data_IF_884729177424
#
_entry.id   IF_884729177424
#
_cell.length_a   1.000
_cell.length_b   1.000
_cell.length_c   1.000
_cell.angle_alpha   90.00
_cell.angle_beta   90.00
_cell.angle_gamma   90.00
#
_symmetry.space_group_name_H-M   'P 1'
#
loop_
_entity.id
_entity.type
_entity.pdbx_description
1 polymer ?
#
# COMPACT_ATOMS: atom_id res chain seq x y z
N UNK A 1 33.58 20.54 39.61
CA UNK A 1 32.41 21.24 39.21
C UNK A 1 31.79 20.22 38.39
N UNK A 2 30.39 19.55 39.00
CA UNK A 2 29.02 18.60 38.78
C UNK A 2 29.85 17.29 38.43
N UNK A 3 30.24 16.32 38.63
CA UNK A 3 28.90 15.26 38.94
C UNK A 3 27.88 15.17 37.97
N UNK A 4 27.09 14.21 37.66
CA UNK A 4 27.00 12.77 38.23
C UNK A 4 26.25 12.17 37.29
N UNK A 5 27.19 10.41 37.55
CA UNK A 5 27.12 9.66 37.93
C UNK A 5 25.68 8.44 37.16
N UNK A 6 26.19 7.62 36.50
CA UNK A 6 25.08 5.95 36.46
C UNK A 6 25.56 4.83 36.62
N UNK A 7 24.20 4.14 37.17
CA UNK A 7 24.63 2.88 37.69
C UNK A 7 23.32 2.40 38.25
N UNK A 8 22.02 1.61 37.35
CA UNK A 8 22.16 0.19 37.77
C UNK A 8 20.75 -0.26 37.41
N UNK A 9 21.17 -1.74 36.63
CA UNK A 9 19.68 -2.53 36.87
C UNK A 9 18.93 -3.08 37.40
N UNK A 10 18.03 -3.49 37.48
CA UNK A 10 17.56 -4.91 38.12
C UNK A 10 16.24 -5.12 37.45
N UNK A 11 16.22 -6.59 36.92
CA UNK A 11 14.71 -7.39 36.72
C UNK A 11 14.13 -7.62 37.96
N UNK A 12 12.76 -7.82 37.92
CA UNK A 12 12.21 -8.78 38.43
C UNK A 12 11.09 -9.35 38.17
N UNK A 13 10.89 -10.64 37.28
CA UNK A 13 9.07 -10.95 37.24
C UNK A 13 7.93 -11.08 38.16
N UNK A 14 6.40 -10.96 37.84
CA UNK A 14 5.50 -11.90 38.59
C UNK A 14 4.42 -10.98 38.09
N UNK A 15 3.44 -11.84 37.98
CA UNK A 15 2.15 -11.78 37.35
C UNK A 15 1.12 -10.86 37.80
N UNK A 16 -0.24 -10.46 37.38
CA UNK A 16 -1.49 -10.38 37.65
C UNK A 16 -2.32 -9.41 37.56
N UNK A 17 -3.11 -9.39 36.93
CA UNK A 17 -4.42 -8.50 37.13
C UNK A 17 -4.42 -7.09 37.75
N UNK A 18 -5.14 -6.18 37.05
CA UNK A 18 -4.64 -5.07 37.19
C UNK A 18 -6.29 -4.18 36.43
N UNK A 19 -7.37 -4.30 36.98
CA UNK A 19 -8.49 -3.84 37.49
C UNK A 19 -8.86 -2.40 37.60
N UNK A 20 -9.87 -1.18 36.67
CA UNK A 20 -9.54 -0.57 36.04
C UNK A 20 -10.49 0.43 37.40
N UNK A 21 -9.47 1.22 38.16
CA UNK A 21 -10.22 2.26 39.11
C UNK A 21 -10.20 4.16 38.36
N UNK A 22 -11.14 4.88 38.32
CA UNK A 22 -11.34 5.94 38.38
C UNK A 22 -10.59 7.00 39.32
N UNK A 23 -9.37 7.96 39.20
CA UNK A 23 -9.20 8.45 39.73
C UNK A 23 -10.13 10.25 39.92
N UNK A 24 -10.52 9.98 41.14
CA UNK A 24 -11.42 11.63 41.13
C UNK A 24 -10.33 12.66 41.47
N UNK A 25 -10.30 13.79 40.30
CA UNK A 25 -9.83 15.36 41.04
C UNK A 25 -10.57 16.22 41.69
N UNK A 26 -9.66 16.65 42.84
CA UNK A 26 -10.22 17.71 43.58
C UNK A 26 -10.40 19.09 42.85
N UNK A 27 -11.08 19.58 43.07
CA UNK A 27 -11.09 21.25 42.90
C UNK A 27 -11.64 21.40 44.24
N UNK A 28 -11.18 22.57 45.29
CA UNK A 28 -10.35 24.15 44.74
C UNK A 28 -10.12 25.16 45.75
N UNK A 29 -9.07 25.91 45.85
CA UNK A 29 -9.35 27.08 46.68
C UNK A 29 -8.49 28.47 46.15
N UNK A 30 -9.80 29.55 45.44
CA UNK A 30 -9.25 30.55 45.38
C UNK A 30 -10.72 31.07 46.52
N UNK A 31 -9.82 32.14 47.57
CA UNK A 31 -11.24 32.88 48.10
C UNK A 31 -11.75 33.97 47.68
N UNK A 32 -12.94 34.44 47.69
CA UNK A 32 -13.26 35.62 48.77
C UNK A 32 -14.69 36.00 48.49
N UNK A 33 -15.36 36.13 49.86
CA UNK A 33 -16.27 36.62 50.17
C UNK A 33 -17.60 36.98 49.64
N UNK A 34 -18.78 36.24 50.14
CA UNK A 34 -19.76 37.42 49.97
C UNK A 34 -21.91 36.65 49.66
N UNK A 35 -22.39 36.38 50.83
CA UNK A 35 -23.15 36.41 51.35
C UNK A 35 -24.40 35.32 50.84
N UNK A 36 -24.79 34.09 51.63
CA UNK A 36 -26.18 33.56 51.91
C UNK A 36 -27.31 34.66 51.77
N UNK A 37 -28.30 34.37 50.55
CA UNK A 37 -30.14 34.51 51.16
C UNK A 37 -30.53 33.48 50.69
N UNK A 38 -31.02 32.66 51.36
CA UNK A 38 -32.22 31.66 50.94
C UNK A 38 -33.60 32.54 50.49
N UNK A 39 -34.53 32.27 50.00
CA UNK A 39 -35.71 32.49 49.89
C UNK A 39 -37.25 31.85 49.07
N UNK A 40 -37.59 30.65 49.17
CA UNK A 40 -38.73 30.08 48.45
C UNK A 40 -40.00 31.20 48.69
N UNK A 41 -40.46 31.38 47.16
CA UNK A 41 -42.13 30.94 46.67
C UNK A 41 -42.82 32.19 46.84
N UNK A 42 -43.82 32.47 46.23
CA UNK A 42 -44.29 32.38 44.90
C UNK A 42 -45.19 33.59 44.15
N UNK A 43 -45.17 33.73 43.12
CA UNK A 43 -46.29 34.62 42.41
C UNK A 43 -47.87 34.20 41.71
N UNK A 44 -48.39 34.61 41.86
CA UNK A 44 -49.84 33.90 41.14
C UNK A 44 -49.85 34.24 39.85
N UNK A 45 -50.64 33.51 39.17
CA UNK A 45 -51.64 33.98 37.60
C UNK A 45 -52.82 33.41 37.77
N UNK A 46 -53.56 34.33 37.62
CA UNK A 46 -55.36 34.29 37.93
C UNK A 46 -55.87 34.55 36.82
N UNK A 47 -56.95 33.46 36.28
CA UNK A 47 -57.70 33.56 35.22
C UNK A 47 -57.99 33.90 33.74
N UNK A 48 -58.23 33.39 32.60
CA UNK A 48 -59.79 33.57 32.67
C UNK A 48 -59.80 32.32 30.75
N UNK A 49 -60.88 32.22 31.29
CA UNK A 49 -62.05 31.62 30.12
C UNK A 49 -61.86 30.34 29.83
N UNK A 50 -62.58 29.53 29.96
CA UNK A 50 -64.21 28.56 30.08
C UNK A 50 -63.91 28.57 28.04
N UNK A 51 -63.28 27.53 27.34
CA UNK A 51 -64.13 26.88 26.34
C UNK A 51 -63.89 25.19 26.21
N UNK A 52 -65.18 24.92 26.07
CA UNK A 52 -65.18 23.63 26.22
C UNK A 52 -64.42 22.66 24.96
N UNK A 53 -63.73 21.74 24.58
CA UNK A 53 -63.07 21.06 23.12
C UNK A 53 -63.88 20.55 22.47
N UNK A 54 -64.04 20.26 21.29
CA UNK A 54 -64.48 19.62 20.70
C UNK A 54 -64.20 17.76 20.30
N UNK A 55 -65.20 16.68 20.66
CA UNK A 55 -64.80 16.19 20.70
C UNK A 55 -64.33 15.21 19.07
N UNK A 56 -63.13 15.30 19.22
CA UNK A 56 -62.14 14.54 17.84
C UNK A 56 -62.06 12.96 18.35
N UNK A 57 -62.54 12.17 17.35
CA UNK A 57 -62.74 10.70 17.75
C UNK A 57 -61.28 10.08 17.43
N UNK A 58 -60.79 9.20 18.09
CA UNK A 58 -59.26 8.47 17.99
C UNK A 58 -59.35 7.38 17.17
N UNK A 59 -58.85 8.18 16.05
CA UNK A 59 -58.03 7.26 15.28
C UNK A 59 -57.38 6.76 15.57
N UNK A 60 -57.41 4.78 15.11
CA UNK A 60 -56.72 4.23 16.11
C UNK A 60 -55.22 3.98 15.42
N UNK A 61 -54.18 4.79 16.02
CA UNK A 61 -52.57 4.30 15.31
C UNK A 61 -52.43 3.37 14.83
N UNK A 62 -52.37 3.11 13.20
CA UNK A 62 -51.68 1.96 12.71
C UNK A 62 -50.26 2.59 12.43
N UNK A 63 -49.05 2.04 13.37
CA UNK A 63 -47.74 2.25 13.33
C UNK A 63 -47.00 2.22 11.97
N UNK A 64 -46.63 3.47 12.18
CA UNK A 64 -45.65 4.02 11.11
C UNK A 64 -44.50 3.15 11.67
N UNK A 65 -44.17 2.15 10.36
CA UNK A 65 -43.10 1.20 10.36
C UNK A 65 -42.49 1.20 9.22
N UNK A 66 -42.12 2.62 9.21
CA UNK A 66 -41.04 3.31 8.28
C UNK A 66 -39.49 2.66 8.47
N UNK A 67 -39.16 1.81 9.21
CA UNK A 67 -37.49 1.15 8.82
C UNK A 67 -37.76 0.70 7.18
N UNK A 68 -37.35 1.69 6.29
CA UNK A 68 -36.85 1.35 5.56
C UNK A 68 -35.36 0.85 5.49
N UNK A 69 -35.42 -0.85 5.77
CA UNK A 69 -33.81 -1.31 5.93
C UNK A 69 -33.53 -0.84 4.76
N UNK A 70 -31.93 0.27 4.96
CA UNK A 70 -30.92 1.02 4.03
C UNK A 70 -30.68 -0.97 3.16
N UNK A 71 -31.08 -0.85 2.52
CA UNK A 71 -30.30 -2.27 1.18
C UNK A 71 -29.15 -1.67 1.38
N UNK A 72 -27.92 -2.43 1.75
CA UNK A 72 -26.66 -2.39 2.01
C UNK A 72 -26.02 -1.88 0.05
N UNK A 73 -25.61 -0.75 0.15
CA UNK A 73 -24.73 -0.06 -1.03
C UNK A 73 -24.21 -1.21 -1.32
N UNK A 74 -24.60 -2.02 -2.38
CA UNK A 74 -23.02 -3.40 -2.62
C UNK A 74 -22.13 -1.80 -3.14
N UNK A 75 -21.02 -1.82 -1.88
CA UNK A 75 -19.67 -1.13 -2.59
C UNK A 75 -19.00 -2.33 -3.82
N UNK A 76 -19.37 -1.37 -5.08
CA UNK A 76 -18.55 -1.87 -5.52
C UNK A 76 -17.32 -1.67 -5.48
N UNK A 77 -16.27 -2.50 -6.00
CA UNK A 77 -14.89 -1.77 -5.13
C UNK A 77 -13.94 -1.39 -6.00
N UNK A 78 -12.94 -0.47 -6.33
CA UNK A 78 -12.80 0.27 -7.16
C UNK A 78 -11.35 0.16 -7.82
N UNK A 79 -10.70 -0.91 -7.62
CA UNK A 79 -9.29 -1.27 -8.71
C UNK A 79 -10.14 -2.55 -9.45
N UNK A 80 -9.51 -2.18 -10.89
CA UNK A 80 -9.89 -2.84 -11.57
C UNK A 80 -8.56 -3.61 -12.23
N UNK A 81 -8.69 -4.56 -12.56
CA UNK A 81 -7.60 -5.62 -13.05
C UNK A 81 -7.03 -4.78 -14.64
N UNK A 82 -6.36 -4.40 -14.59
CA UNK A 82 -5.24 -3.68 -15.52
C UNK A 82 -4.54 -4.90 -16.79
N UNK A 83 -5.19 -4.73 -18.29
CA UNK A 83 -4.50 -5.33 -19.48
C UNK A 83 -3.04 -5.30 -19.44
N UNK A 84 -2.13 -6.34 -19.67
CA UNK A 84 -0.95 -6.12 -19.88
C UNK A 84 -0.74 -5.20 -21.21
N UNK A 85 0.26 -4.68 -21.37
CA UNK A 85 0.52 -3.62 -22.57
C UNK A 85 0.53 -4.46 -23.59
N UNK A 86 0.84 -5.97 -23.60
CA UNK A 86 0.97 -6.34 -25.01
C UNK A 86 -0.55 -7.66 -25.15
N UNK A 87 -0.34 -8.11 -26.23
CA UNK A 87 -1.52 -9.63 -26.62
C UNK A 87 -0.69 -10.47 -26.00
N UNK A 88 -1.49 -11.69 -25.10
CA UNK A 88 -0.75 -12.49 -24.15
C UNK A 88 -0.37 -13.63 -25.09
N UNK A 89 -0.26 -13.24 -26.66
CA UNK A 89 0.68 -14.53 -26.75
C UNK A 89 1.84 -13.55 -27.71
N UNK A 90 2.21 -12.47 -27.41
CA UNK A 90 3.32 -11.78 -27.77
C UNK A 90 4.69 -11.69 -26.76
N UNK A 91 4.36 -12.30 -25.71
CA UNK A 91 6.34 -12.70 -25.35
C UNK A 91 6.50 -14.38 -25.78
N UNK A 92 5.78 -15.08 -26.73
CA UNK A 92 6.58 -16.54 -26.88
C UNK A 92 7.46 -16.17 -27.88
N UNK A 93 8.79 -17.12 -27.69
CA UNK A 93 8.39 -18.39 -27.37
C UNK A 93 8.91 -18.32 -25.79
N UNK A 94 9.19 -17.13 -25.16
CA UNK A 94 9.98 -16.72 -23.99
C UNK A 94 8.98 -16.50 -22.26
N UNK A 95 7.71 -16.10 -22.71
CA UNK A 95 6.70 -16.21 -21.36
C UNK A 95 5.09 -17.31 -22.78
N UNK A 96 5.01 -18.31 -21.91
CA UNK A 96 3.84 -18.69 -22.82
C UNK A 96 2.35 -17.92 -22.63
N UNK A 97 1.77 -17.73 -23.51
CA UNK A 97 -0.17 -17.38 -23.67
C UNK A 97 -0.69 -18.16 -22.55
N UNK A 98 -0.36 -19.47 -22.13
CA UNK A 98 -0.48 -20.12 -20.52
C UNK A 98 -0.62 -19.30 -19.57
N UNK A 99 1.41 -19.05 -19.67
CA UNK A 99 1.78 -18.57 -18.58
C UNK A 99 0.96 -17.03 -17.97
N UNK A 100 0.39 -16.40 -19.19
CA UNK A 100 -0.09 -15.02 -18.80
C UNK A 100 -1.52 -15.15 -18.09
N UNK A 101 -2.33 -16.55 -19.09
CA UNK A 101 -3.73 -16.77 -18.79
C UNK A 101 -3.89 -16.81 -17.57
N UNK A 102 -2.95 -17.41 -16.61
CA UNK A 102 -2.89 -18.01 -15.40
C UNK A 102 -2.47 -17.06 -14.89
N UNK A 103 -1.11 -16.23 -14.70
CA UNK A 103 -0.66 -15.11 -13.78
C UNK A 103 -1.15 -13.80 -13.90
N UNK A 104 -1.80 -13.59 -15.31
CA UNK A 104 -2.70 -12.45 -14.99
C UNK A 104 -4.06 -12.50 -14.77
N UNK A 105 -4.69 -13.48 -15.66
CA UNK A 105 -5.85 -13.87 -15.73
C UNK A 105 -6.95 -14.66 -14.19
N UNK A 106 -5.52 -15.56 -13.89
CA UNK A 106 -5.90 -15.83 -12.29
C UNK A 106 -5.47 -15.48 -11.08
N UNK A 107 -4.28 -15.24 -10.84
CA UNK A 107 -3.76 -14.81 -9.62
C UNK A 107 -3.92 -13.39 -9.99
N UNK A 108 -3.32 -12.51 -11.11
CA UNK A 108 -3.83 -11.19 -10.84
C UNK A 108 -5.25 -10.50 -10.05
N UNK A 109 -5.98 -11.38 -11.08
CA UNK A 109 -7.48 -11.06 -10.95
C UNK A 109 -7.97 -11.39 -9.48
N UNK A 110 -7.24 -12.38 -8.73
CA UNK A 110 -7.67 -13.07 -7.69
C UNK A 110 -7.32 -11.87 -6.68
N UNK A 111 -6.30 -11.15 -6.89
CA UNK A 111 -5.47 -10.03 -5.79
C UNK A 111 -6.64 -9.01 -5.78
N UNK A 112 -7.05 -8.62 -6.96
CA UNK A 112 -7.96 -7.27 -7.28
C UNK A 112 -9.09 -7.75 -6.50
N UNK A 113 -9.77 -9.07 -6.97
CA UNK A 113 -10.54 -9.10 -6.25
C UNK A 113 -10.74 -9.19 -4.94
N UNK A 114 -9.56 -10.16 -4.48
CA UNK A 114 -9.57 -9.58 -2.94
C UNK A 114 -9.26 -9.00 -2.30
N UNK A 115 -8.81 -7.35 -2.61
CA UNK A 115 -8.57 -6.56 -2.41
C UNK A 115 -9.91 -5.49 -2.27
N UNK A 116 -10.43 -5.71 -3.14
CA UNK A 116 -11.87 -5.02 -3.30
C UNK A 116 -12.75 -5.87 -2.31
N UNK A 117 -12.55 -7.06 -2.15
CA UNK A 117 -13.32 -7.12 -0.81
C UNK A 117 -12.61 -6.85 0.39
N UNK A 118 -11.87 -6.30 0.89
CA UNK A 118 -11.47 -5.84 1.78
C UNK A 118 -11.67 -4.61 1.90
N UNK A 119 -11.45 -3.98 0.90
CA UNK A 119 -12.16 -2.21 1.08
C UNK A 119 -13.68 -2.49 0.98
N UNK A 120 -14.43 -3.31 0.88
CA UNK A 120 -15.54 -3.11 0.54
C UNK A 120 -16.32 -3.24 2.29
N UNK A 121 -15.06 -3.20 3.19
CA UNK A 121 -15.74 -3.57 4.75
C UNK A 121 -15.28 -2.13 5.31
N UNK A 122 -14.74 -2.06 4.84
CA UNK A 122 -13.43 -0.30 5.40
C UNK A 122 -13.80 0.82 4.15
N UNK A 123 -14.19 1.86 5.13
CA UNK A 123 -14.88 3.17 4.34
C UNK A 123 -13.57 4.04 4.82
N UNK A 124 -12.73 3.97 5.41
CA UNK A 124 -11.17 4.69 5.63
C UNK A 124 -10.63 4.35 4.86
N UNK A 125 -10.25 3.50 4.19
CA UNK A 125 -9.31 3.04 2.85
C UNK A 125 -9.91 3.38 1.57
N UNK A 126 -11.17 4.04 1.42
CA UNK A 126 -11.87 4.55 0.39
C UNK A 126 -10.69 5.86 0.05
N UNK A 127 -10.51 6.07 -1.24
CA UNK A 127 -10.39 7.16 -2.29
C UNK A 127 -8.56 6.84 -2.25
N UNK A 128 -8.00 6.15 -1.62
CA UNK A 128 -6.77 6.77 -1.35
C UNK A 128 -5.93 5.60 -3.02
N UNK A 129 -5.04 6.27 -3.57
CA UNK A 129 -4.07 5.55 -4.46
C UNK A 129 -3.92 4.27 -4.61
N UNK A 130 -3.41 3.43 -5.33
CA UNK A 130 -2.70 2.25 -4.87
C UNK A 130 -1.33 2.31 -3.93
N UNK A 131 -0.61 3.31 -4.70
CA UNK A 131 0.73 3.68 -4.16
C UNK A 131 0.29 4.54 -2.46
N UNK A 132 -0.30 4.61 -2.40
CA UNK A 132 -0.40 5.30 -0.58
C UNK A 132 -1.33 4.20 -0.25
N UNK A 133 -2.07 3.82 -0.87
CA UNK A 133 -2.94 2.32 0.04
C UNK A 133 -1.99 1.95 0.89
N UNK A 134 -0.94 1.01 -0.46
CA UNK A 134 -0.02 0.13 0.26
C UNK A 134 1.37 0.78 1.15
N UNK A 135 1.75 1.76 1.52
CA UNK A 135 2.15 2.81 2.08
C UNK A 135 1.76 2.81 3.73
N UNK A 136 0.48 3.01 3.29
CA UNK A 136 -0.74 3.14 4.60
C UNK A 136 -0.79 1.34 5.42
N UNK A 137 -1.24 1.08 4.70
CA UNK A 137 -1.36 -0.65 4.89
C UNK A 137 -0.32 -1.40 5.41
N UNK A 138 0.89 -0.62 5.19
CA UNK A 138 2.23 -1.42 5.44
C UNK A 138 2.79 -1.46 6.88
N UNK A 139 1.94 0.13 7.45
CA UNK A 139 2.10 0.46 8.64
C UNK A 139 3.60 0.14 9.85
N UNK A 140 4.32 0.69 9.15
CA UNK A 140 5.56 0.56 9.83
C UNK A 140 6.06 -1.15 9.86
N UNK A 141 6.05 -1.95 9.56
CA UNK A 141 6.26 -3.11 9.15
C UNK A 141 5.16 -4.03 10.12
N UNK A 142 4.72 -3.57 10.39
CA UNK A 142 3.36 -4.18 11.20
C UNK A 142 1.83 -4.11 10.47
N UNK A 143 1.94 -5.25 8.90
CA UNK A 143 1.21 -4.53 8.03
C UNK A 143 -0.75 -5.15 8.16
N UNK A 144 -1.26 -4.15 7.94
CA UNK A 144 -2.71 -4.52 7.99
C UNK A 144 -3.06 -5.73 6.89
N UNK A 145 -4.18 -6.41 7.09
CA UNK A 145 -5.02 -7.66 6.24
C UNK A 145 -4.69 -7.10 4.94
N UNK A 146 -4.96 -6.09 4.63
CA UNK A 146 -4.92 -5.43 3.57
C UNK A 146 -4.03 -5.63 2.35
N UNK A 147 -2.79 -5.31 3.60
CA UNK A 147 -1.52 -4.80 2.44
C UNK A 147 -0.98 -6.03 1.28
N UNK A 148 -1.15 -7.16 1.83
CA UNK A 148 -0.52 -8.63 1.15
C UNK A 148 -1.71 -8.19 -0.40
N UNK A 149 -2.70 -7.88 0.12
CA UNK A 149 -3.33 -7.76 -1.53
C UNK A 149 -3.18 -6.68 -2.57
N UNK A 150 -3.17 -5.93 -1.64
CA UNK A 150 -2.82 -4.18 -2.43
C UNK A 150 -1.50 -4.06 -3.16
N UNK A 151 -0.26 -4.69 -2.34
CA UNK A 151 0.85 -4.63 -2.65
C UNK A 151 0.76 -5.65 -3.85
N UNK A 152 0.45 -7.00 -3.64
CA UNK A 152 0.60 -7.76 -5.31
C UNK A 152 -0.33 -7.52 -6.42
N UNK A 153 -1.17 -6.99 -6.09
CA UNK A 153 -1.89 -5.98 -7.48
C UNK A 153 -0.78 -4.86 -8.39
N UNK A 154 -0.01 -4.02 -6.97
CA UNK A 154 0.46 -2.94 -7.62
C UNK A 154 2.14 -3.94 -8.22
N UNK A 155 2.35 -4.46 -7.67
CA UNK A 155 3.84 -5.60 -8.08
C UNK A 155 3.44 -6.36 -9.40
N UNK A 156 2.08 -6.74 -9.89
CA UNK A 156 1.55 -7.43 -11.07
C UNK A 156 1.67 -6.30 -11.95
N UNK A 157 0.99 -5.26 -11.55
CA UNK A 157 0.78 -4.35 -12.63
C UNK A 157 2.20 -3.68 -13.52
N UNK A 158 3.00 -3.46 -12.16
CA UNK A 158 4.41 -3.11 -12.30
C UNK A 158 5.50 -3.97 -13.42
N UNK A 159 5.04 -5.94 -12.91
CA UNK A 159 5.77 -6.53 -13.61
C UNK A 159 5.88 -6.37 -15.03
N UNK A 160 4.05 -6.66 -15.28
CA UNK A 160 3.83 -6.33 -17.02
C UNK A 160 4.38 -5.74 -17.61
N UNK A 161 3.93 -4.43 -16.79
CA UNK A 161 4.98 -3.46 -17.82
C UNK A 161 6.57 -3.19 -17.84
N UNK A 162 7.06 -4.26 -16.88
CA UNK A 162 8.47 -4.24 -16.53
C UNK A 162 9.15 -5.23 -17.91
N UNK A 163 8.11 -5.72 -18.84
CA UNK A 163 8.56 -6.69 -20.36
C UNK A 163 7.88 -5.73 -21.36
N UNK A 164 8.56 -6.64 -22.41
CA UNK A 164 7.48 -6.32 -23.98
C UNK A 164 8.59 -6.82 -24.65
N UNK A 165 7.48 -7.28 -25.70
CA UNK A 165 6.95 -7.61 -27.22
C UNK A 165 8.82 -6.95 -27.50
N UNK A 166 9.62 -8.38 -28.01
CA UNK A 166 10.83 -7.86 -28.30
C UNK A 166 11.90 -7.13 -27.46
N UNK A 167 11.61 -7.45 -26.36
CA UNK A 167 12.47 -6.80 -25.02
C UNK A 167 13.48 -7.78 -25.00
N UNK A 168 14.67 -7.12 -23.72
CA UNK A 168 16.08 -7.57 -23.65
C UNK A 168 16.83 -6.47 -24.61
N UNK A 169 17.72 -6.87 -24.58
CA UNK A 169 18.86 -6.38 -25.27
C UNK A 169 20.07 -5.25 -24.47
N UNK A 170 20.44 -4.77 -24.71
CA UNK A 170 20.58 -3.38 -23.32
C UNK A 170 20.02 -2.01 -23.43
N UNK A 171 20.41 -1.58 -22.56
CA UNK A 171 19.38 -0.73 -21.48
C UNK A 171 19.52 0.86 -23.05
N UNK A 172 18.94 1.91 -22.98
CA UNK A 172 19.30 2.50 -24.38
C UNK A 172 19.53 4.04 -23.62
N UNK A 173 20.23 5.18 -23.80
CA UNK A 173 20.17 6.14 -23.59
C UNK A 173 20.70 6.49 -21.85
N UNK A 174 20.89 7.49 -20.96
CA UNK A 174 20.78 7.61 -20.35
C UNK A 174 21.23 6.65 -18.98
N UNK A 175 19.87 5.88 -19.16
CA UNK A 175 19.54 4.51 -18.48
C UNK A 175 20.96 3.37 -18.40
N UNK A 176 21.91 3.34 -19.50
CA UNK A 176 22.69 2.75 -19.82
C UNK A 176 23.51 3.19 -18.86
N UNK A 177 23.96 4.78 -19.27
CA UNK A 177 25.53 5.48 -18.58
C UNK A 177 24.99 5.58 -16.94
N UNK A 178 23.68 5.62 -16.37
CA UNK A 178 23.63 5.27 -14.58
C UNK A 178 23.59 4.08 -14.23
N UNK A 179 23.96 2.75 -15.15
CA UNK A 179 23.62 1.51 -14.82
C UNK A 179 25.55 0.96 -14.67
N UNK A 180 26.31 1.50 -15.90
CA UNK A 180 27.58 1.30 -15.88
C UNK A 180 28.16 2.52 -14.95
N UNK A 181 27.87 3.32 -14.33
CA UNK A 181 28.10 4.40 -13.32
C UNK A 181 28.15 3.43 -12.07
N UNK A 182 26.88 3.13 -11.97
CA UNK A 182 26.42 2.67 -10.30
C UNK A 182 27.68 1.21 -10.45
N UNK A 183 27.40 0.06 -11.38
CA UNK A 183 28.09 -1.23 -11.40
C UNK A 183 28.69 -1.30 -12.19
N UNK A 184 29.61 -0.34 -12.88
CA UNK A 184 31.04 -0.57 -13.22
C UNK A 184 30.94 -0.97 -15.10
N UNK A 185 29.89 -1.95 -15.21
CA UNK A 185 29.45 -2.11 -16.67
C UNK A 185 28.13 -2.65 -16.47
N UNK A 186 27.03 -3.17 -18.03
CA UNK A 186 26.24 -3.82 -17.96
C UNK A 186 26.30 -4.85 -17.15
N UNK A 187 27.62 -5.62 -17.90
CA UNK A 187 27.66 -7.06 -17.54
C UNK A 187 27.51 -7.45 -15.92
N UNK A 188 28.21 -7.00 -15.46
CA UNK A 188 28.01 -6.45 -13.72
C UNK A 188 26.86 -6.78 -13.07
N UNK A 189 25.88 -5.67 -13.85
CA UNK A 189 24.78 -5.10 -13.51
C UNK A 189 23.62 -6.52 -13.63
N UNK A 190 23.93 -7.27 -15.29
CA UNK A 190 22.86 -8.34 -15.13
C UNK A 190 23.60 -9.62 -14.79
N UNK A 191 24.90 -9.72 -14.02
CA UNK A 191 25.61 -10.73 -13.52
C UNK A 191 25.26 -10.70 -11.88
N UNK A 192 25.36 -9.82 -11.25
CA UNK A 192 24.33 -9.27 -10.33
C UNK A 192 22.91 -9.52 -9.79
N UNK A 193 22.20 -8.90 -10.80
CA UNK A 193 20.92 -9.30 -11.25
C UNK A 193 20.49 -10.89 -10.91
N UNK A 194 21.22 -11.57 -12.03
CA UNK A 194 20.72 -12.81 -12.03
C UNK A 194 21.16 -13.94 -10.57
N UNK A 195 22.01 -13.96 -10.10
CA UNK A 195 22.88 -13.94 -8.83
C UNK A 195 21.90 -13.99 -7.86
N UNK A 196 21.23 -12.20 -7.36
CA UNK A 196 20.27 -12.02 -6.67
C UNK A 196 19.05 -12.34 -6.72
N UNK A 197 18.39 -12.60 -8.13
CA UNK A 197 17.28 -13.79 -8.39
C UNK A 197 17.43 -15.08 -8.02
N UNK A 198 18.60 -15.79 -8.41
CA UNK A 198 18.52 -17.22 -7.96
C UNK A 198 18.57 -17.34 -6.55
N UNK A 199 19.42 -16.32 -5.69
CA UNK A 199 19.56 -16.14 -4.29
C UNK A 199 18.93 -16.10 -3.56
N UNK A 200 17.67 -15.66 -4.05
CA UNK A 200 15.73 -15.47 -3.51
C UNK A 200 15.44 -16.85 -3.12
N UNK A 201 15.29 -17.18 -1.95
CA UNK A 201 14.90 -17.75 -1.33
C UNK A 201 13.36 -17.31 -1.02
N UNK A 202 12.43 -18.62 -1.91
CA UNK A 202 11.02 -18.62 -1.45
C UNK A 202 10.44 -17.70 -2.39
N UNK A 203 9.10 -17.30 -2.21
CA UNK A 203 8.47 -16.65 -3.47
C UNK A 203 8.36 -14.96 -2.83
N UNK A 204 9.01 -14.06 -4.07
CA UNK A 204 9.31 -12.87 -3.75
C UNK A 204 9.70 -12.09 -5.15
N UNK A 205 10.13 -10.84 -5.58
CA UNK A 205 10.44 -10.07 -6.11
C UNK A 205 11.69 -9.44 -6.19
N UNK A 206 12.25 -9.49 -7.61
CA UNK A 206 13.96 -9.03 -7.89
C UNK A 206 13.78 -7.58 -8.27
N UNK A 207 14.05 -6.61 -7.77
CA UNK A 207 13.88 -5.30 -8.41
C UNK A 207 15.21 -4.22 -8.87
N UNK A 208 15.17 -3.91 -10.03
CA UNK A 208 16.12 -2.42 -10.24
C UNK A 208 15.77 -1.46 -9.51
N UNK A 209 16.03 -0.53 -8.87
CA UNK A 209 16.01 0.54 -8.10
C UNK A 209 16.51 1.25 -8.07
N UNK A 210 16.37 3.19 -7.85
CA UNK A 210 16.48 3.94 -7.43
C UNK A 210 16.62 4.47 -6.19
N UNK A 211 17.88 4.24 -5.70
CA UNK A 211 17.91 5.00 -4.45
C UNK A 211 17.78 6.20 -4.05
N UNK A 212 16.82 6.73 -3.75
CA UNK A 212 16.65 8.23 -3.40
C UNK A 212 17.90 9.40 -2.80
N UNK A 213 18.43 8.27 -1.62
CA UNK A 213 18.87 9.11 -0.73
C UNK A 213 20.27 8.63 -1.42
N UNK A 214 20.55 8.07 -1.91
CA UNK A 214 22.24 7.88 -2.09
C UNK A 214 22.11 8.52 -3.69
N UNK A 215 21.47 8.44 -4.48
CA UNK A 215 20.87 9.29 -5.87
C UNK A 215 21.63 7.91 -7.16
N UNK A 216 21.85 6.55 -6.64
CA UNK A 216 22.29 5.72 -7.42
C UNK A 216 21.58 4.26 -7.75
N UNK A 217 21.61 3.43 -8.58
CA UNK A 217 20.95 2.52 -8.94
C UNK A 217 21.19 0.94 -8.12
N UNK A 218 20.48 0.73 -7.45
CA UNK A 218 20.70 -0.97 -6.79
C UNK A 218 19.83 -2.13 -7.24
N UNK A 219 20.48 -3.22 -6.69
CA UNK A 219 19.60 -4.12 -7.15
C UNK A 219 18.57 -4.35 -5.54
N UNK A 220 17.82 -4.76 -5.45
CA UNK A 220 16.75 -5.53 -4.15
C UNK A 220 16.09 -6.13 -4.39
N UNK A 221 15.46 -7.12 -3.20
CA UNK A 221 14.88 -8.29 -2.93
C UNK A 221 13.97 -8.28 -1.96
N UNK A 222 13.08 -8.28 -2.14
CA UNK A 222 11.20 -8.42 -1.37
C UNK A 222 10.76 -9.96 -1.68
N UNK A 223 10.80 -10.21 -0.35
CA UNK A 223 10.10 -10.97 0.05
C UNK A 223 8.42 -11.41 0.12
N UNK A 224 7.96 -11.88 -0.36
CA UNK A 224 6.32 -12.31 -0.44
C UNK A 224 5.63 -11.38 -1.62
N UNK A 225 5.31 -10.62 -1.12
CA UNK A 225 3.79 -9.41 -1.70
C UNK A 225 5.08 -7.71 -1.22
N UNK A 226 5.90 -7.84 -0.42
CA UNK A 226 6.68 -6.71 -0.56
C UNK A 226 6.82 -5.81 -1.04
N UNK A 227 7.15 -4.41 -1.47
CA UNK A 227 7.28 -3.83 -2.66
C UNK A 227 8.35 -2.62 -1.77
N UNK A 228 9.29 -1.86 -2.77
CA UNK A 228 10.60 -0.94 -2.70
C UNK A 228 9.47 0.04 -2.38
N UNK A 229 8.08 0.66 -2.17
CA UNK A 229 7.42 1.64 -2.41
C UNK A 229 7.95 2.20 -0.63
N UNK A 230 7.71 1.35 -0.25
CA UNK A 230 7.87 1.09 1.63
C UNK A 230 8.70 1.56 2.31
N UNK A 231 9.84 1.43 1.43
CA UNK A 231 11.54 2.07 2.07
C UNK A 231 11.50 3.62 0.95
N UNK A 232 10.85 3.88 0.17
CA UNK A 232 10.55 5.28 -0.48
C UNK A 232 11.69 5.11 -1.40
N UNK A 233 12.15 3.86 -2.23
CA UNK A 233 12.92 3.77 -3.15
C UNK A 233 12.14 3.61 -4.78
N UNK A 234 12.73 3.78 -5.47
CA UNK A 234 11.63 4.30 -6.80
C UNK A 234 12.37 3.00 -7.63
N UNK A 235 10.98 2.25 -7.70
CA UNK A 235 11.57 1.21 -8.81
C UNK A 235 11.50 1.30 -9.91
N UNK A 236 12.44 0.96 -10.83
CA UNK A 236 12.65 1.17 -12.39
C UNK A 236 11.96 -0.49 -12.79
N UNK A 237 12.40 -1.55 -12.45
CA UNK A 237 12.15 -3.20 -12.95
C UNK A 237 11.87 -3.57 -12.05
N UNK A 238 11.08 -4.94 -11.86
CA UNK A 238 10.99 -5.98 -11.61
C UNK A 238 10.55 -7.17 -12.13
N UNK A 239 10.92 -8.20 -11.24
CA UNK A 239 10.87 -9.67 -12.15
C UNK A 239 10.18 -10.68 -10.54
N UNK A 240 9.05 -10.92 -11.35
CA UNK A 240 8.13 -12.16 -10.45
C UNK A 240 9.17 -13.44 -10.28
N UNK A 241 9.32 -13.95 -9.14
CA UNK A 241 10.28 -15.12 -8.91
C UNK A 241 9.36 -15.88 -7.88
N UNK A 242 8.07 -15.94 -7.79
CA UNK A 242 7.22 -16.23 -7.19
C UNK A 242 6.67 -17.54 -8.61
N UNK A 243 6.87 -19.13 -7.89
CA UNK A 243 6.93 -20.56 -8.66
C UNK A 243 5.74 -20.14 -10.19
N UNK A 244 4.62 -19.59 -9.60
CA UNK A 244 3.05 -19.14 -11.25
C UNK A 244 3.98 -18.65 -12.07
N UNK A 245 4.97 -17.69 -11.64
CA UNK A 245 5.25 -16.88 -12.65
C UNK A 245 6.50 -17.53 -13.94
N UNK A 246 6.95 -18.59 -13.47
CA UNK A 246 7.64 -19.71 -14.22
C UNK A 246 7.29 -20.90 -14.77
N UNK A 247 6.61 -21.47 -13.31
CA UNK A 247 6.93 -23.40 -13.84
C UNK A 247 6.11 -23.87 -14.79
N UNK A 248 4.64 -23.03 -15.14
CA UNK A 248 4.31 -23.61 -16.63
C UNK A 248 5.32 -23.77 -17.78
N UNK A 249 6.11 -23.07 -17.85
CA UNK A 249 7.22 -22.92 -18.77
C UNK A 249 8.77 -23.35 -18.30
N UNK A 250 8.91 -23.03 -17.38
CA UNK A 250 10.38 -23.90 -16.97
C UNK A 250 10.52 -24.62 -15.74
N UNK A 251 9.46 -25.49 -15.05
CA UNK A 251 9.61 -26.08 -14.26
C UNK A 251 10.50 -25.87 -13.03
N UNK A 252 11.34 -26.69 -12.56
CA UNK A 252 12.35 -25.96 -11.65
C UNK A 252 13.42 -25.58 -12.27
N UNK A 253 13.43 -24.65 -12.98
CA UNK A 253 14.68 -24.22 -14.02
C UNK A 253 14.72 -22.88 -13.81
N UNK A 254 14.59 -22.25 -12.56
CA UNK A 254 14.61 -20.92 -12.07
C UNK A 254 15.72 -20.21 -13.20
N UNK A 255 16.78 -20.81 -13.43
CA UNK A 255 18.01 -19.95 -13.57
C UNK A 255 17.51 -19.62 -15.19
N UNK A 256 16.98 -21.08 -16.10
CA UNK A 256 16.80 -20.21 -17.45
C UNK A 256 15.86 -19.31 -17.60
N UNK A 257 14.37 -19.27 -16.35
CA UNK A 257 13.74 -17.98 -16.58
C UNK A 257 13.98 -16.76 -15.96
N UNK A 258 15.19 -16.41 -15.77
CA UNK A 258 15.19 -15.21 -14.81
C UNK A 258 16.77 -14.67 -16.40
N UNK A 259 17.16 -15.70 -16.52
CA UNK A 259 17.83 -15.34 -18.35
C UNK A 259 17.17 -15.30 -19.02
N UNK A 260 16.61 -15.73 -19.23
CA UNK A 260 15.09 -15.55 -20.41
C UNK A 260 14.39 -14.11 -20.17
N UNK A 261 14.16 -13.62 -19.18
CA UNK A 261 13.85 -12.70 -18.68
C UNK A 261 14.83 -11.33 -19.06
N UNK A 262 15.79 -11.53 -18.64
CA UNK A 262 17.23 -10.41 -18.86
C UNK A 262 16.78 -10.45 -20.64
N UNK A 263 17.14 -11.26 -21.19
CA UNK A 263 17.90 -11.49 -22.90
C UNK A 263 16.51 -11.20 -23.53
N UNK A 264 15.35 -11.66 -23.61
CA UNK A 264 14.08 -10.96 -23.99
C UNK A 264 13.28 -10.51 -23.96
N UNK A 265 12.36 -10.07 -22.65
CA UNK A 265 11.46 -9.79 -21.95
C UNK A 265 11.55 -8.41 -21.91
N UNK A 266 12.64 -7.85 -20.94
CA UNK A 266 12.64 -6.51 -20.20
C UNK A 266 12.50 -5.40 -20.99
N UNK A 267 11.88 -4.71 -20.61
CA UNK A 267 11.11 -3.29 -21.27
C UNK A 267 12.52 -2.01 -20.56
N UNK A 268 13.26 -2.01 -21.65
CA UNK A 268 14.41 -0.58 -20.82
C UNK A 268 13.67 0.44 -21.61
N UNK A 269 12.54 0.41 -21.95
CA UNK A 269 12.06 1.74 -22.67
C UNK A 269 11.01 1.93 -21.30
N UNK A 270 10.44 0.96 -20.56
CA UNK A 270 9.53 1.30 -19.53
C UNK A 270 10.53 1.53 -17.98
N UNK A 271 11.69 1.04 -17.98
CA UNK A 271 12.91 1.52 -16.96
C UNK A 271 13.26 2.87 -17.38
N UNK A 272 13.46 3.02 -18.36
CA UNK A 272 13.88 4.62 -18.80
C UNK A 272 12.88 5.43 -18.15
N UNK A 273 11.42 5.26 -19.04
CA UNK A 273 10.88 5.97 -18.91
C UNK A 273 10.03 6.72 -17.00
N UNK A 274 10.62 5.27 -16.41
CA UNK A 274 10.52 5.60 -14.77
C UNK A 274 11.70 6.44 -14.16
N UNK A 275 13.27 5.71 -14.76
CA UNK A 275 14.18 6.83 -14.46
C UNK A 275 14.40 8.19 -15.00
N UNK A 276 13.67 8.79 -15.67
CA UNK A 276 13.52 10.13 -16.09
C UNK A 276 12.21 10.87 -15.38
N UNK A 277 11.36 10.05 -15.16
CA UNK A 277 10.14 10.85 -13.80
C UNK A 277 10.82 10.47 -12.81
N UNK A 278 12.17 9.78 -11.89
CA UNK A 278 12.51 9.69 -10.77
C UNK A 278 13.53 10.96 -10.69
N UNK A 279 14.28 11.37 -11.97
CA UNK A 279 15.14 12.32 -12.43
C UNK A 279 14.82 13.65 -11.39
N UNK A 280 13.20 14.07 -12.14
CA UNK A 280 12.58 14.99 -11.86
C UNK A 280 12.11 15.34 -10.15
N UNK A 281 11.95 14.42 -9.65
CA UNK A 281 12.17 14.34 -8.42
C UNK A 281 13.48 14.44 -7.69
N UNK A 282 14.44 13.71 -7.90
CA UNK A 282 15.62 13.33 -6.96
C UNK A 282 16.88 14.47 -7.06
N UNK A 283 16.51 15.35 -8.16
CA UNK A 283 17.56 15.87 -8.66
C UNK A 283 18.77 15.66 -8.72
N UNK A 284 18.88 14.59 -9.94
CA UNK A 284 20.09 13.71 -10.10
C UNK A 284 21.08 14.80 -11.04
N UNK A 285 21.14 15.94 -10.33
CA UNK A 285 22.02 16.88 -11.24
C UNK A 285 20.84 17.76 -12.38
N UNK A 286 21.59 19.15 -12.58
CA UNK A 286 21.08 19.77 -13.48
C UNK A 286 20.67 18.58 -14.94
N UNK A 287 19.39 19.21 -16.04
CA UNK A 287 19.62 18.54 -16.85
C UNK A 287 20.22 19.47 -18.26
N UNK A 288 21.29 18.93 -18.91
CA UNK A 288 21.92 18.97 -19.54
C UNK A 288 21.20 19.42 -21.05
N UNK A 289 20.52 20.17 -20.81
CA UNK A 289 19.54 21.14 -22.18
C UNK A 289 20.52 21.00 -23.24
N UNK A 290 21.00 20.31 -24.51
CA UNK A 290 21.58 20.55 -26.02
C UNK A 290 21.25 22.01 -25.87
N UNK A 291 21.62 22.96 -26.31
CA UNK A 291 21.78 24.45 -26.64
C UNK A 291 21.52 24.32 -28.07
N UNK A 292 20.65 24.64 -28.76
CA UNK A 292 20.09 24.30 -29.77
C UNK A 292 21.40 25.00 -31.00
#
# INVERSE_FOLDING_TARGET
>A
MSWSSSNYLCLSSSSSVTRFSRCKLPCESEGQRGKCHDLNRPTNISAYNSLKPPSFKLDKGQRRNDHVLKKPRNISAYYSLKPPPYKFDALEPYMSKRTLEVHWGEHHRGYVESLNKYLGKDDILYGYTLDELIRVTYNNGNPLPEYNVAAQVWNHDFFWESMQPGGGNLPILGLLEQIEKDFGSFSNFREEFIETALTLFGSGWVWLVLKRNEKRLAIATTTNAVTPLVWDDIPLLSLDMWEHAYYLDYKNDKARYVNVFMDHLVSWNAALARMARAQSFVNLGEPKIPVA
#
